data_IF_727370537352
#
_entry.id   IF_727370537352
#
_cell.length_a   1.000
_cell.length_b   1.000
_cell.length_c   1.000
_cell.angle_alpha   90.00
_cell.angle_beta   90.00
_cell.angle_gamma   90.00
#
_symmetry.space_group_name_H-M   'P 1'
#
loop_
_entity.id
_entity.type
_entity.pdbx_description
1 polymer ?
#
# COMPACT_ATOMS: atom_id res chain seq x y z
N UNK A 1 -10.70 6.15 -7.13
CA UNK A 1 -9.17 5.89 -7.38
C UNK A 1 -9.55 4.66 -6.20
N UNK A 2 -9.29 3.05 -6.49
CA UNK A 2 -9.20 2.37 -6.06
C UNK A 2 -8.02 1.58 -5.64
N UNK A 3 -7.62 1.14 -4.51
CA UNK A 3 -6.47 0.72 -3.56
C UNK A 3 -6.50 -0.47 -2.64
N UNK A 4 -5.52 -0.71 -3.24
CA UNK A 4 -5.38 -2.44 -2.34
C UNK A 4 -4.56 -2.27 -1.07
N UNK A 5 -5.04 -2.33 -0.12
CA UNK A 5 -4.22 -2.30 1.37
C UNK A 5 -4.13 -3.77 1.78
N UNK A 6 -2.51 -4.32 2.07
CA UNK A 6 -1.89 -5.40 1.78
C UNK A 6 -1.84 -5.05 3.50
N UNK A 7 -1.82 -5.87 4.62
CA UNK A 7 -1.55 -5.33 6.35
C UNK A 7 -2.11 -6.62 6.74
N UNK A 8 -1.28 -7.30 7.47
CA UNK A 8 -1.94 -8.22 8.23
C UNK A 8 -2.75 -8.19 9.73
N UNK A 9 -1.84 -6.50 10.11
CA UNK A 9 -2.32 -6.03 11.74
C UNK A 9 -3.69 -5.23 11.21
N UNK A 10 -4.77 -6.30 12.26
CA UNK A 10 -6.27 -6.05 11.66
C UNK A 10 -6.26 -4.66 11.92
N UNK A 11 -5.80 -3.88 13.16
CA UNK A 11 -6.15 -2.23 13.59
C UNK A 11 -6.06 -1.44 12.67
N UNK A 12 -4.27 -1.51 11.87
CA UNK A 12 -3.69 -1.10 10.98
C UNK A 12 -4.41 -0.70 9.87
N UNK A 13 -4.84 -1.97 9.37
CA UNK A 13 -5.46 -2.15 8.17
C UNK A 13 -7.13 -1.58 8.00
N UNK A 14 -7.48 -1.42 9.13
CA UNK A 14 -9.30 -1.15 9.22
C UNK A 14 -8.78 0.86 9.70
N UNK A 15 -7.52 0.80 10.00
CA UNK A 15 -7.22 3.07 10.19
C UNK A 15 -7.26 3.02 8.44
N UNK A 16 -5.96 2.64 8.25
CA UNK A 16 -5.34 2.77 6.63
C UNK A 16 -7.12 2.62 5.73
N UNK A 17 -7.79 1.47 5.75
CA UNK A 17 -8.90 2.08 5.20
C UNK A 17 -9.86 2.52 5.46
N UNK A 18 -10.00 3.19 6.84
CA UNK A 18 -11.10 4.01 7.09
C UNK A 18 -10.28 5.70 6.21
N UNK A 19 -9.44 5.85 6.63
CA UNK A 19 -8.99 7.33 6.21
C UNK A 19 -9.22 7.59 4.80
N UNK A 20 -8.40 6.32 4.14
CA UNK A 20 -8.77 6.52 2.92
C UNK A 20 -9.81 6.44 1.83
N UNK A 21 -10.93 5.74 2.74
CA UNK A 21 -12.51 5.50 2.29
C UNK A 21 -13.13 6.87 2.36
N UNK A 22 -12.79 7.73 3.63
CA UNK A 22 -13.28 9.28 3.42
C UNK A 22 -12.27 9.97 3.18
N UNK A 23 -11.60 9.52 2.06
CA UNK A 23 -10.92 10.63 1.12
C UNK A 23 -11.58 10.33 -0.30
N UNK A 24 -12.42 9.99 -0.43
CA UNK A 24 -13.11 9.40 -1.70
C UNK A 24 -12.66 8.48 -2.26
N UNK A 25 -11.38 7.55 -1.90
CA UNK A 25 -10.99 6.48 -2.62
C UNK A 25 -12.18 5.03 -1.93
N UNK A 26 -12.08 4.41 -3.25
CA UNK A 26 -12.76 2.53 -3.30
C UNK A 26 -11.40 2.31 -2.25
N UNK A 27 -11.38 1.34 -1.44
CA UNK A 27 -10.51 0.25 -0.52
C UNK A 27 -10.77 -1.07 -0.42
N UNK A 28 -10.21 -1.99 -0.95
CA UNK A 28 -9.51 -3.02 -0.29
C UNK A 28 -8.79 -3.78 0.21
N UNK A 29 -9.16 -4.73 0.73
CA UNK A 29 -8.38 -5.07 1.73
C UNK A 29 -7.66 -6.22 1.99
N UNK A 30 -6.40 -6.76 1.82
CA UNK A 30 -5.73 -8.20 2.32
C UNK A 30 -4.60 -8.48 3.36
N UNK A 31 -4.88 -9.34 3.45
CA UNK A 31 -3.96 -9.91 4.95
C UNK A 31 -2.68 -10.63 4.73
N UNK A 32 -2.66 -11.28 3.93
CA UNK A 32 -1.45 -11.84 3.15
C UNK A 32 -1.15 -11.50 2.06
N UNK A 33 0.01 -12.22 1.11
CA UNK A 33 0.56 -11.87 -0.51
C UNK A 33 -0.64 -12.92 -1.14
N UNK A 34 -1.11 -14.17 -0.40
CA UNK A 34 -1.92 -14.99 -1.53
C UNK A 34 -3.70 -14.36 -1.34
N UNK A 35 -4.07 -14.11 -0.51
CA UNK A 35 -4.97 -13.03 -0.59
C UNK A 35 -4.87 -11.27 -1.54
N UNK A 36 -3.63 -11.15 -1.25
CA UNK A 36 -3.55 -9.70 -2.48
C UNK A 36 -3.48 -9.99 -3.44
N UNK A 37 -2.86 -11.40 -4.15
CA UNK A 37 -2.79 -12.12 -5.17
C UNK A 37 -4.34 -12.04 -6.13
N UNK A 38 -5.03 -12.46 -5.36
CA UNK A 38 -6.24 -13.39 -5.82
C UNK A 38 -7.28 -11.93 -6.07
N UNK A 39 -7.26 -10.87 -5.07
CA UNK A 39 -7.91 -9.58 -5.02
C UNK A 39 -7.05 -8.68 -6.68
N UNK A 40 -5.79 -8.58 -6.88
CA UNK A 40 -5.20 -8.13 -8.33
C UNK A 40 -5.80 -9.00 -9.20
N UNK A 41 -6.11 -10.32 -9.20
CA UNK A 41 -6.44 -11.18 -10.37
C UNK A 41 -7.46 -10.93 -10.96
N UNK A 42 -8.75 -10.49 -9.69
CA UNK A 42 -9.79 -10.25 -10.45
C UNK A 42 -10.40 -9.03 -10.74
N UNK A 43 -9.36 -8.24 -10.16
CA UNK A 43 -10.03 -6.03 -10.40
C UNK A 43 -8.51 -5.51 -10.34
N UNK A 44 -9.06 -4.11 -10.96
CA UNK A 44 -8.04 -3.58 -11.18
C UNK A 44 -8.04 -2.76 -10.20
N UNK A 45 -6.45 -1.82 -10.00
CA UNK A 45 -6.15 -1.00 -8.76
C UNK A 45 -5.79 -0.47 -9.72
N UNK A 46 -5.68 1.27 -8.77
CA UNK A 46 -4.96 2.28 -8.96
C UNK A 46 -3.45 2.64 -8.00
N UNK A 47 -3.62 1.52 -7.35
CA UNK A 47 -2.73 1.80 -6.25
C UNK A 47 -2.66 0.69 -5.44
N UNK A 48 -1.10 0.21 -4.68
CA UNK A 48 -1.15 -0.88 -3.76
C UNK A 48 -0.21 -0.12 -2.87
N UNK A 49 -0.86 -0.59 -1.51
CA UNK A 49 0.00 0.02 -0.13
C UNK A 49 0.07 -1.23 0.80
N UNK A 50 1.16 -1.85 0.93
CA UNK A 50 1.46 -2.63 1.58
C UNK A 50 2.54 -2.81 2.14
N UNK A 51 1.85 -3.37 3.82
CA UNK A 51 3.17 -3.75 4.41
C UNK A 51 4.05 -4.83 3.36
N UNK A 52 6.09 -4.69 4.43
CA UNK A 52 6.77 -5.60 3.60
C UNK A 52 6.83 -7.12 4.61
N UNK A 53 6.39 -6.48 5.85
CA UNK A 53 6.12 -7.96 6.99
C UNK A 53 4.78 -8.90 6.72
N UNK A 54 5.03 -9.41 5.74
CA UNK A 54 3.60 -10.01 5.54
C UNK A 54 4.18 -11.94 6.13
N UNK A 55 3.00 -12.34 6.44
CA UNK A 55 2.95 -13.88 7.08
C UNK A 55 3.32 -14.77 6.15
N UNK A 56 3.28 -14.52 4.96
CA UNK A 56 3.49 -15.59 3.96
C UNK A 56 4.24 -15.21 2.75
N UNK A 57 5.43 -14.23 3.05
CA UNK A 57 6.70 -13.73 2.42
C UNK A 57 6.56 -12.58 2.74
N UNK A 58 7.67 -11.96 1.79
CA UNK A 58 8.47 -10.48 1.65
C UNK A 58 7.33 -9.97 0.59
N UNK A 59 6.69 -8.64 1.33
CA UNK A 59 5.94 -7.54 0.63
C UNK A 59 6.57 -7.06 -0.72
N UNK A 60 7.58 -7.28 -0.92
CA UNK A 60 8.59 -6.83 -1.83
C UNK A 60 8.45 -7.74 -2.76
N UNK A 61 8.26 -8.48 -2.88
CA UNK A 61 8.10 -9.81 -4.53
C UNK A 61 6.69 -9.13 -4.32
N UNK A 62 5.52 -8.79 -4.14
CA UNK A 62 4.39 -8.66 -4.20
C UNK A 62 4.13 -7.53 -5.02
N UNK A 63 5.21 -6.50 -4.30
CA UNK A 63 5.03 -5.02 -5.24
C UNK A 63 5.90 -4.98 -6.41
N UNK A 64 7.23 -5.82 -7.51
CA UNK A 64 7.15 -6.49 -8.13
C UNK A 64 6.74 -6.99 -9.06
N UNK A 65 5.82 -7.93 -8.66
CA UNK A 65 4.91 -8.90 -9.13
C UNK A 65 3.42 -7.42 -9.84
N UNK A 66 3.23 -6.89 -8.72
CA UNK A 66 1.90 -6.28 -8.98
C UNK A 66 2.78 -4.91 -9.85
N UNK A 67 4.06 -4.26 -9.92
CA UNK A 67 4.47 -3.11 -11.02
C UNK A 67 4.83 -4.14 -12.60
N UNK A 68 4.99 -5.06 -12.79
CA UNK A 68 5.44 -6.28 -13.92
C UNK A 68 3.88 -6.08 -14.28
N UNK A 69 3.09 -6.72 -13.62
CA UNK A 69 1.77 -7.51 -14.37
C UNK A 69 0.83 -6.12 -14.54
N UNK A 70 0.36 -5.34 -13.14
CA UNK A 70 -0.61 -4.66 -13.48
C UNK A 70 -0.42 -2.87 -13.97
N UNK A 71 1.11 -2.65 -13.40
CA UNK A 71 1.57 -1.02 -13.39
C UNK A 71 1.07 -0.46 -12.77
N UNK A 72 0.61 -0.54 -11.87
CA UNK A 72 0.05 0.24 -10.18
C UNK A 72 1.06 0.96 -9.78
N UNK A 73 0.87 2.25 -8.99
CA UNK A 73 1.40 2.83 -8.78
C UNK A 73 1.75 1.92 -6.89
N UNK A 74 2.75 1.66 -6.21
CA UNK A 74 3.15 0.69 -5.40
C UNK A 74 3.84 1.32 -4.48
N UNK A 75 3.04 1.85 -2.84
CA UNK A 75 3.75 2.15 -2.02
C UNK A 75 4.06 1.25 -0.88
N UNK A 76 5.21 1.28 -0.25
CA UNK A 76 5.99 0.38 0.85
C UNK A 76 5.36 1.24 2.04
N UNK A 77 4.96 0.59 3.03
CA UNK A 77 4.51 1.08 4.45
C UNK A 77 5.12 -0.11 5.25
N UNK A 78 6.36 0.42 5.89
CA UNK A 78 6.82 -0.58 6.73
C UNK A 78 7.98 -0.30 8.03
N UNK A 79 7.81 -1.49 8.92
CA UNK A 79 8.79 -0.74 9.93
C UNK A 79 10.16 -0.99 9.64
N UNK A 80 10.67 -1.57 8.57
CA UNK A 80 12.41 -1.57 7.94
C UNK A 80 12.51 -0.42 7.77
N UNK A 81 13.76 -0.03 8.66
CA UNK A 81 14.54 1.72 7.73
C UNK A 81 15.83 1.71 7.79
N UNK A 82 16.16 0.56 8.15
CA UNK A 82 17.49 0.53 6.82
C UNK A 82 17.65 0.99 5.52
N UNK A 83 18.72 2.17 5.33
CA UNK A 83 18.95 2.56 4.05
C UNK A 83 18.92 1.37 3.18
N UNK A 84 19.53 -0.09 3.09
CA UNK A 84 20.08 -1.16 2.39
C UNK A 84 18.22 -1.80 1.56
N UNK A 85 17.12 -1.75 2.80
CA UNK A 85 16.32 -1.98 3.02
C UNK A 85 15.19 -1.25 2.33
N UNK A 86 15.52 0.09 2.15
CA UNK A 86 14.40 1.42 1.30
C UNK A 86 14.87 0.99 0.15
N UNK A 87 16.70 0.55 -0.28
CA UNK A 87 17.01 0.83 -1.83
C UNK A 87 16.30 -0.56 -2.35
N UNK A 88 16.33 -1.57 -1.45
CA UNK A 88 15.36 -2.73 -1.72
C UNK A 88 14.48 -2.24 -2.35
N UNK A 89 13.36 -1.80 -1.62
CA UNK A 89 12.16 -1.38 -1.90
C UNK A 89 12.13 -0.70 -2.84
N UNK A 90 13.24 0.16 -3.29
CA UNK A 90 12.95 0.76 -4.51
C UNK A 90 13.23 0.37 -5.84
N UNK A 91 14.32 -0.82 -5.81
CA UNK A 91 14.67 -1.31 -6.83
C UNK A 91 13.52 -2.12 -7.06
N UNK A 92 12.93 -2.62 -6.25
CA UNK A 92 11.43 -3.74 -6.20
C UNK A 92 10.39 -2.81 -7.17
N UNK A 93 10.43 -1.57 -7.43
CA UNK A 93 9.39 -0.95 -7.88
C UNK A 93 8.73 0.18 -6.88
N UNK A 94 8.79 -0.08 -5.64
CA UNK A 94 7.97 0.96 -4.81
C UNK A 94 7.98 2.65 -5.42
N UNK A 95 7.31 3.26 -5.62
CA UNK A 95 7.04 4.40 -5.95
C UNK A 95 7.31 5.48 -4.81
N UNK A 96 7.09 4.74 -3.71
CA UNK A 96 7.19 5.57 -2.39
C UNK A 96 7.04 4.24 -1.30
N UNK A 97 8.04 5.01 -0.56
CA UNK A 97 8.93 3.99 0.87
C UNK A 97 8.41 4.34 1.60
N UNK A 98 7.68 4.48 2.43
CA UNK A 98 6.92 5.30 3.87
C UNK A 98 7.07 3.96 5.08
N UNK A 99 8.12 5.03 6.08
CA UNK A 99 8.27 4.04 7.43
C UNK A 99 7.15 3.55 8.55
N UNK A 100 6.89 3.06 9.39
CA UNK A 100 5.82 3.35 10.69
C UNK A 100 6.64 3.81 11.82
N UNK A 101 5.75 4.47 12.51
CA UNK A 101 4.41 5.00 12.14
C UNK A 101 3.61 5.52 10.69
N UNK A 102 2.52 5.13 10.27
CA UNK A 102 2.62 5.84 8.99
C UNK A 102 1.95 7.21 9.46
N UNK A 103 2.39 8.33 8.61
CA UNK A 103 2.30 9.58 8.57
C UNK A 103 0.73 9.67 7.64
N UNK A 104 -0.35 9.78 7.78
CA UNK A 104 -1.08 9.85 7.20
C UNK A 104 -1.20 10.46 5.58
N UNK A 105 -0.55 12.12 5.99
CA UNK A 105 -0.58 12.83 5.41
C UNK A 105 0.09 12.78 4.41
N UNK A 106 1.25 12.03 4.60
CA UNK A 106 2.64 11.41 3.71
C UNK A 106 2.09 10.56 2.80
N UNK A 107 0.99 9.56 3.42
CA UNK A 107 0.60 8.59 2.17
C UNK A 107 -0.37 9.01 1.48
N UNK A 108 -1.18 9.99 1.73
CA UNK A 108 -1.85 10.88 1.21
C UNK A 108 -1.13 11.55 -0.43
N UNK A 109 -0.26 12.31 0.72
CA UNK A 109 0.67 12.73 -1.00
C UNK A 109 1.48 11.94 -1.78
N UNK A 110 1.50 10.43 -0.78
CA UNK A 110 2.27 9.67 -2.03
C UNK A 110 1.07 8.85 -3.16
N UNK A 111 -0.05 8.76 -2.68
CA UNK A 111 -1.00 8.51 -3.39
C UNK A 111 -1.38 9.78 -4.58
N UNK A 112 -1.26 10.83 -4.54
CA UNK A 112 -1.59 12.10 -5.26
C UNK A 112 -2.85 12.28 -4.85
N UNK A 113 -3.47 12.08 -3.72
CA UNK A 113 -4.70 12.49 -3.09
C UNK A 113 -4.52 13.79 -2.37
N UNK A 114 -5.82 14.78 -3.25
CA UNK A 114 -5.28 16.48 -3.36
C UNK A 114 -6.06 15.98 -1.23
N UNK A 115 -5.98 17.47 -0.78
CA UNK A 115 -6.11 17.63 0.61
C UNK A 115 -7.52 17.51 0.81
N UNK A 116 -8.37 16.94 1.52
CA UNK A 116 -9.68 16.85 2.27
C UNK A 116 -10.29 18.16 2.51
N UNK A 117 -10.43 19.24 1.56
CA UNK A 117 -11.77 20.19 2.44
C UNK A 117 -13.00 19.60 2.44
N UNK A 118 -12.67 19.16 3.98
CA UNK A 118 -14.12 19.34 4.68
C UNK A 118 -15.09 20.15 4.15
N UNK A 119 -15.35 20.02 3.08
CA UNK A 119 -16.30 20.74 2.29
C UNK A 119 -17.08 22.14 3.80
N UNK A 120 -16.94 22.42 4.44
CA UNK A 120 -17.25 23.11 5.31
C UNK A 120 -18.61 23.95 4.43
#
# INVERSE_FOLDING_TARGET
>A
MRILIVEDHCDTRTVLATLLSRCGCQTVIAKNIKDARSQLAEMSFDALVSDLNLPDGDGLDLVAEAKRLHGLKAIAVTGRTEAVERERGLRAGCDFYLTKPVDFHQLRCALGIPPHHSAA
#
